data_IF_045850203002
#
_entry.id   IF_045850203002
#
_cell.length_a   1.000
_cell.length_b   1.000
_cell.length_c   1.000
_cell.angle_alpha   90.00
_cell.angle_beta   90.00
_cell.angle_gamma   90.00
#
_symmetry.space_group_name_H-M   'P 1'
#
loop_
_entity.id
_entity.type
_entity.pdbx_description
1 polymer ?
#
# COMPACT_ATOMS: atom_id res chain seq x y z
N UNK A 1 -25.30 23.77 3.17
CA UNK A 1 -24.14 23.26 1.95
C UNK A 1 -22.57 22.64 3.17
N UNK A 2 -22.36 21.63 3.05
CA UNK A 2 -21.40 21.39 3.75
C UNK A 2 -20.01 22.11 3.47
N UNK A 3 -19.18 22.22 4.26
CA UNK A 3 -17.88 23.27 3.97
C UNK A 3 -16.88 21.72 3.02
N UNK A 4 -16.61 22.88 2.41
CA UNK A 4 -15.52 21.90 1.50
C UNK A 4 -13.70 22.43 1.96
N UNK A 5 -13.24 21.83 3.09
CA UNK A 5 -12.67 21.95 3.63
C UNK A 5 -11.13 21.60 3.03
N UNK A 6 -10.92 21.02 1.89
CA UNK A 6 -10.35 20.48 1.18
C UNK A 6 -9.14 21.46 -0.26
N UNK A 7 -10.89 22.18 -0.74
CA UNK A 7 -10.15 23.33 -1.78
C UNK A 7 -9.84 24.47 -0.85
N UNK A 8 -10.41 24.75 0.42
CA UNK A 8 -9.76 26.12 0.91
C UNK A 8 -8.43 26.08 1.50
N UNK A 9 -7.84 24.58 2.04
CA UNK A 9 -7.15 24.30 2.50
C UNK A 9 -5.88 24.43 1.04
N UNK A 10 -6.40 23.76 0.03
CA UNK A 10 -5.22 24.13 -1.14
C UNK A 10 -5.13 25.47 -1.45
N UNK A 11 -5.89 26.15 -1.47
CA UNK A 11 -5.49 27.73 -1.81
C UNK A 11 -4.77 28.41 -0.56
N UNK A 12 -5.18 28.30 0.44
CA UNK A 12 -4.57 28.70 1.41
C UNK A 12 -2.74 28.73 1.52
N UNK A 13 -2.24 27.04 0.68
CA UNK A 13 -1.02 26.56 0.96
C UNK A 13 -0.64 27.48 -0.33
N UNK A 14 -1.14 27.30 -1.55
CA UNK A 14 -0.63 28.24 -2.67
C UNK A 14 -0.63 29.60 -2.51
N UNK A 15 -1.12 30.44 -1.97
CA UNK A 15 -0.97 31.71 -1.09
C UNK A 15 -0.17 31.64 -0.46
N UNK A 16 0.27 30.91 0.33
CA UNK A 16 1.49 31.03 1.57
C UNK A 16 2.80 31.06 1.00
N UNK A 17 2.35 29.88 0.12
CA UNK A 17 4.00 29.80 -0.67
C UNK A 17 4.08 30.35 -2.15
N UNK A 18 3.27 31.58 -2.57
CA UNK A 18 3.24 32.39 -3.45
C UNK A 18 4.47 32.81 -3.93
N UNK A 19 5.28 33.29 -2.95
CA UNK A 19 6.82 34.10 -3.47
C UNK A 19 7.75 33.04 -3.90
N UNK A 20 7.48 31.28 -4.10
CA UNK A 20 8.34 30.32 -4.20
C UNK A 20 7.97 30.28 -5.70
N UNK A 21 6.41 30.88 -6.44
CA UNK A 21 5.69 30.32 -6.99
C UNK A 21 6.87 29.23 -8.26
N UNK A 22 7.75 30.24 -8.78
CA UNK A 22 8.86 30.07 -9.88
C UNK A 22 9.13 28.72 -9.59
N UNK A 23 9.46 27.93 -8.08
CA UNK A 23 10.60 27.09 -8.34
C UNK A 23 9.09 25.69 -7.29
N UNK A 24 7.87 25.94 -7.96
CA UNK A 24 7.25 24.94 -7.20
C UNK A 24 5.88 24.50 -8.06
N UNK A 25 5.77 23.23 -8.60
CA UNK A 25 4.48 22.92 -8.99
C UNK A 25 3.32 22.46 -8.09
N UNK A 26 2.17 22.62 -8.28
CA UNK A 26 1.53 22.49 -7.80
C UNK A 26 0.05 21.64 -8.17
N UNK A 27 0.13 20.17 -7.71
CA UNK A 27 -0.81 19.05 -8.13
C UNK A 27 -1.93 18.67 -7.38
N UNK A 28 -3.39 19.57 -7.68
CA UNK A 28 -4.38 18.91 -7.08
C UNK A 28 -4.97 17.59 -7.10
N UNK A 29 -5.19 16.68 -5.64
CA UNK A 29 -6.15 15.92 -5.91
C UNK A 29 -5.03 14.85 -7.32
N UNK A 30 -3.69 14.39 -6.76
CA UNK A 30 -2.63 13.91 -7.78
C UNK A 30 -2.94 12.33 -7.68
N UNK A 31 -3.30 11.35 -8.97
CA UNK A 31 -3.29 10.38 -8.83
C UNK A 31 -2.07 9.57 -8.73
N UNK A 32 -1.86 8.76 -7.29
CA UNK A 32 -0.92 7.99 -7.58
C UNK A 32 -0.71 6.27 -8.60
N UNK A 33 -1.60 6.67 -9.30
CA UNK A 33 -1.60 5.55 -10.34
C UNK A 33 -2.92 5.45 -11.36
N UNK A 34 -2.74 5.47 -12.56
CA UNK A 34 -3.17 5.36 -13.89
C UNK A 34 -4.73 4.22 -13.54
N UNK A 35 -4.22 2.87 -12.73
CA UNK A 35 -5.19 1.72 -12.37
C UNK A 35 -5.36 2.45 -11.29
N UNK A 36 -6.65 1.34 -10.51
CA UNK A 36 -7.02 1.29 -9.21
C UNK A 36 -5.60 0.09 -8.28
N UNK A 37 -5.60 0.74 -7.19
CA UNK A 37 -4.49 0.04 -7.02
C UNK A 37 -5.16 -1.76 -6.23
N UNK A 38 -4.27 -2.43 -6.85
CA UNK A 38 -4.40 -3.92 -6.61
C UNK A 38 -3.31 -4.95 -5.73
N UNK A 39 -3.76 -5.66 -4.91
CA UNK A 39 -2.87 -6.67 -4.73
C UNK A 39 -3.04 -8.28 -5.28
N UNK A 40 -1.94 -8.51 -5.71
CA UNK A 40 -2.09 -10.16 -6.48
C UNK A 40 -3.32 -11.03 -6.13
N UNK A 41 -2.32 -10.68 -5.05
CA UNK A 41 -3.15 -12.44 -3.76
C UNK A 41 -3.25 -11.70 -2.26
N UNK A 42 -3.99 -11.45 -1.39
CA UNK A 42 -4.50 -12.02 -0.26
C UNK A 42 -5.02 -12.69 0.71
N UNK A 43 -4.43 -14.00 1.32
CA UNK A 43 -4.78 -14.50 2.27
C UNK A 43 -5.30 -14.58 3.66
N UNK A 44 -6.31 -14.50 3.76
CA UNK A 44 -6.36 -14.46 5.18
C UNK A 44 -7.06 -15.75 6.36
N UNK A 45 -6.51 -15.91 7.28
CA UNK A 45 -6.67 -16.96 8.20
C UNK A 45 -7.84 -16.62 8.65
N UNK A 46 -9.07 -17.52 8.50
CA UNK A 46 -10.17 -17.79 9.08
C UNK A 46 -9.94 -18.09 11.11
N UNK A 47 -9.10 -18.87 11.53
CA UNK A 47 -8.63 -18.68 12.55
C UNK A 47 -7.08 -18.48 12.36
N UNK A 48 -6.97 -17.81 13.36
CA UNK A 48 -5.61 -17.20 13.24
C UNK A 48 -4.39 -18.26 14.07
N UNK A 49 -5.07 -19.25 15.11
CA UNK A 49 -4.45 -19.97 15.91
C UNK A 49 -4.36 -21.20 15.50
N UNK A 50 -4.70 -21.53 13.55
CA UNK A 50 -4.70 -22.83 13.62
C UNK A 50 -3.72 -22.67 12.97
N UNK A 51 -2.62 -23.79 12.69
CA UNK A 51 -1.72 -23.83 12.04
C UNK A 51 -1.70 -24.33 10.68
N UNK A 52 -1.18 -23.97 9.75
CA UNK A 52 -1.13 -24.61 8.53
C UNK A 52 -0.03 -26.14 8.28
N UNK A 53 0.02 -26.99 7.79
CA UNK A 53 0.40 -28.31 7.76
C UNK A 53 1.83 -27.68 6.70
N UNK A 54 1.30 -27.04 5.51
CA UNK A 54 2.53 -26.93 4.38
C UNK A 54 3.70 -25.92 4.79
N UNK A 55 4.72 -25.77 4.22
CA UNK A 55 5.66 -25.01 4.56
C UNK A 55 5.31 -23.38 4.17
N UNK A 56 4.97 -23.32 3.01
CA UNK A 56 4.93 -21.62 2.71
C UNK A 56 3.44 -21.56 3.96
N UNK A 57 2.95 -21.58 4.15
CA UNK A 57 1.43 -21.98 5.54
C UNK A 57 1.98 -21.27 6.40
N UNK A 58 3.04 -21.96 7.24
CA UNK A 58 4.12 -21.95 8.50
C UNK A 58 4.63 -20.56 8.50
N UNK A 59 4.45 -19.92 7.65
CA UNK A 59 5.22 -18.07 7.45
C UNK A 59 4.03 -17.15 7.16
N UNK A 60 2.57 -18.24 7.55
CA UNK A 60 1.19 -17.18 7.40
C UNK A 60 0.87 -16.61 8.86
N UNK A 61 0.45 -15.20 8.78
CA UNK A 61 -0.21 -14.71 10.19
C UNK A 61 -1.34 -14.36 9.73
N UNK A 62 -2.65 -13.28 10.16
CA UNK A 62 -4.04 -13.38 10.01
C UNK A 62 -4.11 -13.06 8.40
N UNK A 63 -3.05 -12.36 8.27
CA UNK A 63 -3.02 -11.10 6.83
C UNK A 63 -2.26 -11.96 5.95
N UNK A 64 -1.94 -11.95 4.92
CA UNK A 64 -0.99 -12.41 3.64
C UNK A 64 -1.16 -12.00 2.63
N UNK A 65 -0.42 -11.08 2.37
CA UNK A 65 -0.54 -10.55 1.21
C UNK A 65 1.04 -10.85 0.49
N UNK A 66 0.71 -11.12 -1.18
CA UNK A 66 1.58 -12.02 -1.57
C UNK A 66 1.55 -11.10 -2.97
N UNK A 67 2.61 -10.38 -3.82
CA UNK A 67 3.21 -10.12 -4.75
C UNK A 67 3.78 -10.91 -5.60
N UNK A 68 3.60 -10.94 -6.75
CA UNK A 68 4.21 -11.96 -7.53
C UNK A 68 4.86 -11.25 -8.69
N UNK A 69 6.24 -11.48 -9.31
CA UNK A 69 7.02 -10.89 -10.20
C UNK A 69 7.38 -11.76 -11.10
N UNK A 70 6.63 -11.62 -12.38
CA UNK A 70 6.77 -12.73 -13.17
C UNK A 70 8.59 -12.47 -14.27
N UNK A 71 9.09 -13.65 -14.68
CA UNK A 71 10.44 -13.34 -14.85
C UNK A 71 11.21 -12.33 -15.75
N UNK A 72 10.19 -11.50 -16.71
CA UNK A 72 10.49 -10.44 -17.42
C UNK A 72 10.04 -9.33 -16.20
N UNK A 73 9.92 -9.25 -15.50
CA UNK A 73 9.34 -8.06 -14.29
C UNK A 73 10.54 -7.78 -13.46
N UNK A 74 11.21 -6.62 -13.37
CA UNK A 74 11.94 -6.06 -12.57
C UNK A 74 11.42 -6.47 -11.06
N UNK A 75 12.08 -6.93 -9.94
CA UNK A 75 12.34 -6.94 -8.55
C UNK A 75 13.44 -5.62 -7.92
N UNK A 76 12.57 -4.74 -7.66
CA UNK A 76 13.52 -3.46 -7.05
C UNK A 76 13.40 -2.96 -6.21
N UNK A 77 13.87 -1.61 -5.97
CA UNK A 77 13.30 -1.34 -4.58
C UNK A 77 12.57 -0.22 -4.16
N UNK A 78 11.80 0.08 -5.21
CA UNK A 78 10.29 0.36 -5.93
C UNK A 78 9.31 -0.32 -5.59
N UNK A 79 9.53 -1.81 -6.24
CA UNK A 79 8.72 -2.98 -5.69
C UNK A 79 8.24 -3.37 -4.40
N UNK A 80 9.66 -2.95 -3.91
CA UNK A 80 9.52 -3.33 -2.33
C UNK A 80 8.53 -2.08 -1.35
N UNK A 81 8.91 -0.92 -1.71
CA UNK A 81 8.15 -0.07 -1.33
C UNK A 81 6.64 0.16 -1.78
N UNK A 82 5.98 -0.44 -3.18
CA UNK A 82 4.97 -0.07 -3.46
C UNK A 82 4.24 -1.40 -2.76
N UNK A 83 4.67 -2.41 -2.75
CA UNK A 83 4.16 -3.97 -1.91
C UNK A 83 3.90 -3.80 -0.48
N UNK A 84 4.86 -2.35 0.16
CA UNK A 84 4.68 -2.37 1.53
C UNK A 84 3.58 -1.04 1.79
N UNK A 85 3.32 -0.31 0.58
CA UNK A 85 2.49 0.84 0.22
C UNK A 85 0.66 -0.27 0.45
N UNK A 86 0.74 -1.27 -0.47
CA UNK A 86 0.00 -2.16 0.06
C UNK A 86 -0.17 -2.23 1.21
N UNK A 87 0.15 -3.00 1.76
CA UNK A 87 0.13 -3.20 3.17
C UNK A 87 -0.43 -2.30 4.35
N UNK A 88 0.16 -1.33 3.88
CA UNK A 88 -0.38 -0.53 4.89
C UNK A 88 -1.41 0.48 4.59
N UNK A 89 -1.82 0.89 3.30
CA UNK A 89 -3.64 1.03 2.77
C UNK A 89 -4.36 -0.44 3.15
N UNK A 90 -3.78 -1.54 3.19
CA UNK A 90 -4.97 -2.42 3.52
C UNK A 90 -4.83 -2.71 4.78
N UNK A 91 -3.73 -2.24 5.95
CA UNK A 91 -4.27 -1.91 6.97
C UNK A 91 -4.95 -0.66 7.40
N UNK A 92 -4.74 0.29 6.67
CA UNK A 92 -5.45 1.10 7.04
C UNK A 92 -7.24 1.30 6.72
N UNK A 93 -7.54 0.22 5.71
CA UNK A 93 -9.17 0.08 5.10
C UNK A 93 -9.66 -0.63 6.26
N UNK A 94 -9.32 -1.18 7.56
CA UNK A 94 -10.23 -1.39 9.16
C UNK A 94 -11.19 -0.30 8.98
N UNK A 95 -12.90 -1.33 8.81
CA UNK A 95 -13.58 -0.61 9.81
C UNK A 95 -13.16 0.01 10.94
N UNK A 96 -12.81 -0.49 12.17
CA UNK A 96 -12.38 0.06 13.06
C UNK A 96 -11.12 0.57 13.26
N UNK A 97 -10.06 1.21 14.60
CA UNK A 97 -9.09 1.96 14.68
C UNK A 97 -8.50 0.48 15.25
N UNK A 98 -7.58 0.45 14.19
CA UNK A 98 -6.23 -0.32 14.05
C UNK A 98 -6.57 -2.09 14.48
N UNK A 99 -7.99 -1.97 14.00
CA UNK A 99 -8.29 -3.72 13.54
C UNK A 99 -7.58 -4.63 13.43
N UNK A 100 -6.82 -4.52 12.20
CA UNK A 100 -6.15 -4.76 11.32
C UNK A 100 -4.46 -4.40 11.53
N UNK A 101 -4.22 -5.48 13.23
CA UNK A 101 -2.56 -5.23 13.68
C UNK A 101 -1.31 -5.36 12.40
N UNK A 102 -0.32 -4.55 12.80
CA UNK A 102 0.74 -4.49 11.54
C UNK A 102 1.43 -5.67 11.74
N UNK A 103 1.58 -6.06 13.33
CA UNK A 103 2.00 -7.59 13.41
C UNK A 103 2.05 -8.71 13.02
N UNK A 104 0.42 -8.96 12.09
CA UNK A 104 -0.64 -9.50 12.09
C UNK A 104 0.12 -9.86 10.78
N UNK A 105 0.13 -8.98 9.74
CA UNK A 105 0.20 -8.58 8.16
C UNK A 105 1.70 -9.25 8.29
N UNK A 106 1.44 -10.43 7.00
CA UNK A 106 2.57 -10.79 6.60
C UNK A 106 2.62 -10.04 5.02
N UNK A 107 3.97 -9.88 4.49
CA UNK A 107 4.30 -9.38 3.10
C UNK A 107 5.52 -10.74 2.71
N UNK A 108 5.21 -11.06 1.38
CA UNK A 108 5.54 -11.98 0.81
C UNK A 108 5.90 -11.07 -1.17
N UNK A 109 6.89 -10.76 -1.39
CA UNK A 109 7.36 -11.04 -3.03
C UNK A 109 7.71 -12.76 -3.30
N UNK A 110 7.27 -12.78 -4.53
CA UNK A 110 7.59 -13.89 -4.76
C UNK A 110 8.12 -13.91 -6.42
N UNK A 111 9.05 -14.14 -6.94
CA UNK A 111 9.96 -14.16 -8.10
C UNK A 111 10.04 -15.82 -8.61
N UNK A 112 10.00 -16.00 -9.92
CA UNK A 112 10.77 -16.78 -10.67
C UNK A 112 11.66 -17.03 -10.50
N UNK A 113 12.55 -15.93 -11.24
CA UNK A 113 13.58 -15.67 -11.10
C UNK A 113 14.38 -15.07 -10.45
N UNK A 114 16.34 -15.47 -9.89
CA UNK A 114 16.92 -14.99 -9.25
C UNK A 114 16.95 -13.44 -10.14
N UNK A 115 16.87 -12.01 -8.82
CA UNK A 115 17.03 -11.35 -9.55
C UNK A 115 18.73 -11.03 -9.97
N UNK A 116 18.68 -10.38 -11.13
CA UNK A 116 20.46 -10.11 -11.73
C UNK A 116 20.85 -9.01 -10.62
#
# INVERSE_FOLDING_TARGET
TDIQWHPAFVSAMELELKKDKNKLEFHREYNLNTKPLQIDLLVIKKDVVAELSNEIGKLFKGYNIIEYKSPDDDLNIDTFYKTQAYAGLYKAAGEAVNERKAKDITVSIIRESKPV
#
